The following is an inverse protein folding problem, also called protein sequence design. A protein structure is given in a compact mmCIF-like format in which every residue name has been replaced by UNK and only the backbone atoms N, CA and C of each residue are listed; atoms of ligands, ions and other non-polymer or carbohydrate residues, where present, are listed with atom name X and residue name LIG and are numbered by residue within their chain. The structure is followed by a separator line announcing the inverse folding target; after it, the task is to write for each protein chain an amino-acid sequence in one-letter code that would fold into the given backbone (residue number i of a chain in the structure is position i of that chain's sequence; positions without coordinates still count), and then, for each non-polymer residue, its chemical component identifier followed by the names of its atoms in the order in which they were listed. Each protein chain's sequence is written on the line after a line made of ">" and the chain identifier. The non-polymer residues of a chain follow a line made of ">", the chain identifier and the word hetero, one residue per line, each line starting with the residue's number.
data_IF_079363489874
#
_entry.id   IF_079363489874
#
_cell.length_a   1.000
_cell.length_b   1.000
_cell.length_c   1.000
_cell.angle_alpha   90.00
_cell.angle_beta   90.00
_cell.angle_gamma   90.00
#
_symmetry.space_group_name_H-M   'P 1'
#
loop_
_entity.id
_entity.type
_entity.pdbx_description
1 polymer ?
#
# COMPACT_ATOMS: atom_id res chain seq x y z
N UNK A 1 13.03 4.51 -7.35
CA UNK A 1 12.85 4.94 -6.01
C UNK A 1 13.69 3.73 -4.91
N UNK A 2 14.53 4.29 -3.91
CA UNK A 2 14.69 4.07 -2.92
C UNK A 2 14.09 3.95 -1.63
N UNK A 3 14.25 3.05 -0.53
CA UNK A 3 13.23 3.12 0.91
C UNK A 3 14.51 2.64 2.27
N UNK A 4 14.74 3.62 2.80
CA UNK A 4 15.45 3.71 4.19
C UNK A 4 14.51 3.63 5.35
N UNK A 5 14.63 2.52 5.71
CA UNK A 5 13.50 1.70 6.97
C UNK A 5 14.21 3.06 8.47
N UNK A 6 15.54 3.00 8.67
CA UNK A 6 15.77 4.11 9.75
C UNK A 6 15.00 5.46 9.93
N UNK A 7 15.37 6.09 8.95
CA UNK A 7 14.94 7.70 8.76
C UNK A 7 13.09 7.89 8.39
N UNK A 8 12.69 5.97 7.95
CA UNK A 8 11.15 6.38 6.92
C UNK A 8 11.34 7.40 5.88
N UNK A 9 11.98 7.26 4.65
CA UNK A 9 12.75 8.14 4.22
C UNK A 9 13.07 7.34 2.53
N UNK A 10 11.69 7.98 1.78
CA UNK A 10 11.61 7.22 0.21
C UNK A 10 12.49 8.31 -0.35
N UNK A 11 13.06 8.32 -1.38
CA UNK A 11 14.01 8.81 -2.48
C UNK A 11 13.69 8.40 -3.69
N UNK A 12 13.19 9.45 -4.98
CA UNK A 12 13.47 8.93 -5.99
C UNK A 12 14.31 9.09 -6.70
N UNK A 13 14.38 8.68 -8.09
CA UNK A 13 15.88 8.52 -8.94
C UNK A 13 16.44 9.91 -9.22
N UNK A 14 15.74 10.91 -9.11
CA UNK A 14 16.26 12.04 -8.87
C UNK A 14 17.21 13.06 -7.52
N UNK A 15 16.96 12.15 -6.81
CA UNK A 15 17.17 12.00 -5.56
C UNK A 15 16.55 12.79 -4.39
N UNK A 16 15.34 13.40 -5.23
CA UNK A 16 13.77 13.92 -4.16
C UNK A 16 13.49 13.00 -2.97
N UNK A 17 13.42 13.35 -1.73
CA UNK A 17 13.26 12.72 -0.68
C UNK A 17 11.73 13.01 -0.35
N UNK A 18 11.24 12.58 0.71
CA UNK A 18 10.17 12.20 1.48
C UNK A 18 10.14 11.44 2.37
N UNK A 19 9.90 12.08 4.08
CA UNK A 19 9.89 11.27 5.14
C UNK A 19 8.24 10.53 4.96
N UNK A 20 8.30 9.54 5.35
CA UNK A 20 6.63 9.05 5.86
C UNK A 20 6.68 9.66 6.83
N UNK A 21 5.40 9.59 7.59
CA UNK A 21 4.80 9.78 8.99
C UNK A 21 4.96 8.06 9.13
N UNK A 22 5.10 8.27 10.95
CA UNK A 22 5.49 7.09 11.78
C UNK A 22 4.89 6.03 10.82
N UNK A 23 3.43 5.96 11.25
CA UNK A 23 2.13 4.79 11.03
C UNK A 23 2.08 4.60 8.81
N UNK A 24 2.39 5.57 8.67
CA UNK A 24 3.00 5.25 6.87
C UNK A 24 4.11 4.36 7.13
N UNK A 25 5.09 4.43 7.72
CA UNK A 25 6.32 3.61 7.69
C UNK A 25 6.07 2.62 8.22
N UNK A 26 5.03 2.36 9.13
CA UNK A 26 5.15 0.94 9.48
C UNK A 26 4.38 0.23 8.98
N UNK A 27 3.55 0.74 7.88
CA UNK A 27 2.74 0.25 6.83
C UNK A 27 3.17 -0.36 6.20
N UNK A 28 4.40 0.58 5.21
CA UNK A 28 5.21 0.30 4.18
C UNK A 28 6.13 -0.77 4.40
N UNK A 29 7.01 -0.67 5.50
CA UNK A 29 7.87 -1.69 6.24
C UNK A 29 6.73 -3.40 5.74
N UNK A 30 5.91 -3.17 6.60
CA UNK A 30 4.82 -4.33 7.00
C UNK A 30 4.83 -4.93 5.44
N UNK A 31 4.06 -4.14 4.58
CA UNK A 31 4.11 -3.96 3.30
C UNK A 31 5.59 -4.77 2.49
N UNK A 32 6.35 -4.00 2.30
CA UNK A 32 7.90 -4.48 2.06
C UNK A 32 8.10 -5.96 2.01
N UNK A 33 8.31 -5.85 3.50
CA UNK A 33 8.36 -7.72 4.05
C UNK A 33 7.48 -8.72 3.93
N UNK A 34 6.51 -8.72 3.29
CA UNK A 34 5.41 -8.94 2.83
C UNK A 34 4.94 -9.27 1.24
N UNK A 35 5.99 -8.24 0.20
CA UNK A 35 5.70 -8.17 -1.47
C UNK A 35 5.21 -9.27 -1.87
N UNK A 36 3.91 -8.91 -2.71
CA UNK A 36 3.36 -9.80 -3.32
C UNK A 36 2.46 -10.93 -2.36
N UNK A 37 2.74 -10.89 -1.10
CA UNK A 37 1.48 -11.63 -0.27
C UNK A 37 0.31 -10.41 0.22
N UNK A 38 -0.13 -11.01 0.76
CA UNK A 38 -1.77 -10.26 1.26
C UNK A 38 -1.32 -10.36 2.88
N UNK A 39 -1.43 -8.57 3.16
CA UNK A 39 -1.62 -8.52 4.69
C UNK A 39 -2.36 -7.92 4.70
N UNK A 40 -2.83 -8.80 5.76
CA UNK A 40 -4.52 -8.90 6.61
C UNK A 40 -4.96 -7.15 7.40
N UNK A 41 -5.97 -7.14 7.20
CA UNK A 41 -6.29 -6.12 7.91
C UNK A 41 -6.00 -5.98 9.27
N UNK A 42 -6.18 -7.77 10.12
CA UNK A 42 -5.73 -8.18 11.27
C UNK A 42 -4.13 -7.61 11.80
N UNK A 43 -3.65 -8.45 11.10
CA UNK A 43 -2.11 -8.38 10.75
C UNK A 43 -1.46 -7.04 11.04
N UNK A 44 -2.51 -5.84 9.92
CA UNK A 44 -2.01 -4.70 10.38
C UNK A 44 -2.58 -4.18 11.63
N UNK A 45 -3.25 -4.07 12.24
CA UNK A 45 -3.73 -4.03 13.37
C UNK A 45 -2.44 -4.48 14.79
N UNK A 46 -2.48 -5.68 14.31
CA UNK A 46 -1.93 -6.27 15.27
C UNK A 46 -0.18 -5.41 15.28
N UNK A 47 0.21 -5.25 14.03
CA UNK A 47 1.62 -4.89 13.84
C UNK A 47 1.60 -3.01 13.67
N UNK A 48 0.85 -2.64 13.40
CA UNK A 48 1.04 -0.63 13.59
C UNK A 48 0.13 -0.51 14.49
N UNK A 49 -0.67 -0.87 15.55
CA UNK A 49 -1.90 -0.42 16.21
C UNK A 49 -1.25 -1.39 18.00
N UNK A 50 -0.80 -2.23 17.61
CA UNK A 50 -0.53 -3.19 18.69
C UNK A 50 -1.92 -3.60 19.29
N UNK A 51 -2.96 -4.24 18.72
CA UNK A 51 -4.19 -4.61 18.75
C UNK A 51 -4.96 -3.64 19.59
N UNK A 52 -4.54 -2.57 19.25
CA UNK A 52 -6.19 -1.61 19.71
C UNK A 52 -6.88 -1.49 18.72
N UNK A 53 -8.21 -1.40 19.34
CA UNK A 53 -9.32 -1.53 18.52
C UNK A 53 -9.15 -0.16 17.69
N UNK A 54 -8.95 -0.70 16.27
CA UNK A 54 -9.13 0.67 15.28
C UNK A 54 -10.31 0.65 13.99
N UNK A 55 -11.21 1.16 13.22
CA UNK A 55 -11.92 0.87 12.83
C UNK A 55 -11.28 0.81 11.16
N UNK A 56 -11.96 -0.02 10.60
CA UNK A 56 -12.02 -0.45 9.47
C UNK A 56 -11.47 1.42 8.20
N UNK A 57 -12.12 1.99 8.81
CA UNK A 57 -11.93 3.71 8.17
C UNK A 57 -10.27 3.75 8.16
N UNK A 58 -9.79 3.82 9.62
CA UNK A 58 -8.66 4.40 9.67
C UNK A 58 -7.68 3.36 9.26
N UNK A 59 -7.82 1.91 8.89
CA UNK A 59 -6.53 1.14 8.28
C UNK A 59 -6.94 1.85 6.47
N UNK A 60 -8.50 2.05 5.91
CA UNK A 60 -8.51 2.67 4.30
C UNK A 60 -7.43 4.02 4.71
N UNK A 61 -7.78 4.77 5.69
CA UNK A 61 -7.02 6.13 5.30
C UNK A 61 -5.38 6.01 5.54
N UNK A 62 -5.36 5.42 6.60
CA UNK A 62 -3.67 5.18 6.36
C UNK A 62 -3.29 4.70 4.66
N UNK A 63 -3.78 3.20 4.35
CA UNK A 63 -3.52 3.01 3.14
C UNK A 63 -4.02 4.33 1.63
N UNK A 64 -4.69 5.20 2.15
CA UNK A 64 -4.73 6.40 1.34
C UNK A 64 -3.60 7.38 1.35
N UNK A 65 -3.15 7.36 2.49
CA UNK A 65 -2.28 8.63 2.72
C UNK A 65 -0.75 8.34 2.37
N UNK A 66 -0.24 6.32 2.50
CA UNK A 66 0.53 5.30 2.02
C UNK A 66 0.58 5.77 0.40
N UNK A 67 -0.52 5.69 0.28
CA UNK A 67 -0.52 5.76 -1.32
C UNK A 67 0.37 7.52 -2.20
N UNK A 68 -0.75 7.78 -1.62
CA UNK A 68 -0.26 9.61 -1.52
C UNK A 68 0.97 10.05 -1.32
N UNK A 69 1.61 9.23 -0.28
CA UNK A 69 2.93 10.18 -0.28
C UNK A 69 3.67 9.03 -1.48
N UNK A 70 3.49 8.03 -1.55
CA UNK A 70 4.33 7.22 -2.95
C UNK A 70 4.35 7.56 -4.32
N UNK A 71 2.98 8.20 -4.47
CA UNK A 71 3.53 8.95 -5.90
C UNK A 71 3.19 10.04 -5.66
N UNK A 72 3.90 10.51 -4.77
CA UNK A 72 4.19 12.18 -4.81
C UNK A 72 5.08 12.64 -5.47
N UNK A 73 6.47 11.83 -5.72
CA UNK A 73 7.83 11.71 -6.22
C UNK A 73 8.30 11.46 -7.26
N UNK A 74 7.43 10.57 -7.70
CA UNK A 74 7.20 9.69 -9.59
C UNK A 74 6.52 9.79 -9.95
N UNK A 75 6.18 10.07 -11.13
CA UNK A 75 4.77 9.91 -11.69
C UNK A 75 5.01 8.46 -11.65
N UNK A 76 5.63 7.62 -12.24
CA UNK A 76 5.39 6.11 -12.21
C UNK A 76 6.44 5.18 -11.04
N UNK A 77 5.47 5.19 -10.05
CA UNK A 77 5.93 4.85 -8.40
C UNK A 77 5.86 3.51 -8.68
N UNK A 78 7.27 2.76 -8.69
CA UNK A 78 6.99 1.25 -8.50
C UNK A 78 6.75 0.41 -7.44
N UNK A 79 5.92 1.34 -6.90
CA UNK A 79 5.18 0.66 -5.59
C UNK A 79 3.67 1.06 -5.65
N UNK A 80 3.04 -0.29 -5.57
CA UNK A 80 1.73 -0.44 -6.34
C UNK A 80 1.00 -0.92 -4.85
N UNK A 81 0.58 -0.44 -4.02
CA UNK A 81 -0.71 -1.01 -2.99
C UNK A 81 -1.81 -1.44 -3.96
N UNK A 82 -2.44 -2.48 -3.37
CA UNK A 82 -3.12 -3.53 -4.21
C UNK A 82 -4.30 -3.29 -3.29
N UNK A 83 -6.17 -3.32 -3.22
CA UNK A 83 -6.53 -4.10 -2.38
C UNK A 83 -7.51 -4.91 -2.73
N UNK A 84 -7.48 -6.13 -1.61
CA UNK A 84 -7.32 -7.72 -1.93
C UNK A 84 -9.28 -7.40 -1.40
N UNK A 85 -10.10 -7.36 -1.55
CA UNK A 85 -11.54 -7.56 -1.35
C UNK A 85 -11.32 -8.43 0.02
N UNK A 86 -12.34 -7.80 1.05
CA UNK A 86 -12.34 -8.56 2.31
C UNK A 86 -11.33 -8.87 3.33
N UNK A 87 -10.18 -9.39 2.36
CA UNK A 87 -8.53 -10.15 2.70
C UNK A 87 -8.12 -8.88 3.48
N UNK A 88 -7.39 -7.83 2.61
CA UNK A 88 -6.36 -6.71 3.06
C UNK A 88 -5.71 -5.98 1.98
N UNK A 89 -4.53 -6.02 1.60
CA UNK A 89 -3.64 -5.25 1.19
C UNK A 89 -2.39 -6.16 0.27
N UNK A 90 -2.17 -5.81 -0.63
CA UNK A 90 -0.92 -6.40 -0.81
C UNK A 90 0.06 -5.36 -1.80
N UNK A 91 1.57 -5.25 -1.80
CA UNK A 91 2.02 -4.38 -2.12
C UNK A 91 2.92 -5.25 -3.67
N UNK A 92 2.58 -4.73 -4.72
CA UNK A 92 3.72 -5.08 -5.58
C UNK A 92 4.68 -4.15 -6.16
N UNK A 93 5.65 -4.71 -6.81
CA UNK A 93 6.18 -3.67 -7.59
C UNK A 93 6.25 -3.48 -9.24
N UNK A 94 6.67 -2.89 -9.93
CA UNK A 94 6.96 -2.15 -11.04
C UNK A 94 6.95 -3.75 -12.37
N UNK A 95 8.32 -4.64 -11.84
CA UNK A 95 8.60 -6.10 -12.60
C UNK A 95 7.44 -6.75 -12.11
N UNK A 96 6.31 -6.68 -11.23
CA UNK A 96 5.34 -7.61 -11.12
C UNK A 96 4.37 -7.21 -12.11
N UNK A 97 4.24 -5.79 -13.12
CA UNK A 97 3.23 -5.15 -13.58
C UNK A 97 2.27 -5.37 -14.55
N UNK A 98 3.46 -6.55 -15.60
CA UNK A 98 3.19 -7.43 -16.25
C UNK A 98 1.31 -8.35 -15.78
N UNK A 99 0.69 -8.22 -14.59
CA UNK A 99 -0.64 -9.60 -14.84
C UNK A 99 -1.41 -8.28 -13.96
N UNK A 100 -1.17 -6.98 -14.18
CA UNK A 100 -2.15 -6.02 -13.17
C UNK A 100 -3.52 -5.63 -13.89
N UNK A 101 -3.10 -5.02 -14.91
CA UNK A 101 -4.34 -4.47 -15.95
C UNK A 101 -5.69 -5.36 -15.81
N UNK A 102 -5.20 -6.84 -15.83
CA UNK A 102 -6.32 -8.10 -15.73
C UNK A 102 -7.03 -7.80 -14.58
N UNK A 103 -6.50 -7.90 -12.88
CA UNK A 103 -7.15 -7.54 -12.14
C UNK A 103 -8.37 -6.75 -12.11
N UNK A 104 -7.81 -5.16 -12.46
CA UNK A 104 -8.35 -3.78 -12.05
C UNK A 104 -9.70 -3.69 -12.78
N UNK A 105 -9.34 -4.67 -14.21
CA UNK A 105 -11.13 -4.18 -15.20
C UNK A 105 -11.42 -5.57 -14.43
N UNK A 106 -11.29 -6.57 -14.12
CA UNK A 106 -12.29 -7.39 -13.49
C UNK A 106 -12.50 -7.27 -11.92
N UNK A 107 -12.01 -6.20 -11.39
CA UNK A 107 -13.11 -5.55 -10.11
C UNK A 107 -13.50 -4.47 -10.39
N UNK A 108 -13.71 -3.33 -11.44
CA UNK A 108 -14.58 -2.54 -12.31
C UNK A 108 -15.89 -3.53 -12.39
N UNK A 109 -15.75 -4.20 -13.47
CA UNK A 109 -17.02 -5.37 -13.75
C UNK A 109 -17.08 -5.98 -12.15
N UNK A 110 -16.78 -6.24 -11.61
CA UNK A 110 -17.36 -6.45 -10.18
C UNK A 110 -18.46 -5.69 -9.38
N UNK A 111 -17.10 -4.40 -9.55
CA UNK A 111 -18.11 -3.28 -8.15
C UNK A 111 -19.45 -2.93 -9.27
N UNK A 112 -19.52 -3.01 -10.72
CA UNK A 112 -20.92 -2.43 -11.52
C UNK A 112 -21.50 -3.80 -11.36
N UNK A 113 -21.33 -4.56 -11.20
CA UNK A 113 -22.38 -6.28 -10.98
C UNK A 113 -22.97 -6.10 -9.24
N UNK A 114 -22.49 -5.06 -8.39
CA UNK A 114 -22.92 -5.42 -7.26
C UNK A 114 -23.43 -3.86 -6.93
N UNK A 115 -23.93 -2.79 -7.31
CA UNK A 115 -24.24 -1.16 -7.38
C UNK A 115 -25.55 -1.12 -8.08
N UNK A 116 -26.21 -2.37 -8.66
CA UNK A 116 -27.82 -2.24 -9.30
C UNK A 116 -28.54 -3.52 -8.76
#
# INVERSE_FOLDING_TARGET
>A
MTYDKSSRTITDTQGVQRILSPKCGLLFELLIDNQGHIVTRETMRETIWQRQVVSEDMINHLVCRLRKELNSLEQECPWQIEVIPKLGYRLVTETHHHLIKAWLQRWIDWVNHIIK
#
